data_IF_092587098804
#
_entry.id   IF_092587098804
#
_cell.length_a   1.000
_cell.length_b   1.000
_cell.length_c   1.000
_cell.angle_alpha   90.00
_cell.angle_beta   90.00
_cell.angle_gamma   90.00
#
_symmetry.space_group_name_H-M   'P 1'
#
loop_
_entity.id
_entity.type
_entity.pdbx_description
1 polymer ?
#
# COMPACT_ATOMS: atom_id res chain seq x y z
N UNK A 1 -40.91 -21.86 0.18
CA UNK A 1 -41.32 -21.85 -1.29
C UNK A 1 -41.53 -20.58 -2.15
N UNK A 2 -40.54 -20.48 -3.18
CA UNK A 2 -40.67 -19.36 -4.03
C UNK A 2 -40.01 -19.55 -5.30
N UNK A 3 -40.24 -21.03 -5.93
CA UNK A 3 -39.90 -20.88 -6.80
C UNK A 3 -38.72 -20.65 -8.15
N UNK A 4 -37.36 -21.00 -6.84
CA UNK A 4 -35.88 -21.24 -7.11
C UNK A 4 -35.48 -21.79 -6.72
N UNK A 5 -35.59 -23.34 -7.38
CA UNK A 5 -34.46 -24.36 -6.53
C UNK A 5 -33.37 -24.38 -7.09
N UNK A 6 -32.61 -23.66 -8.09
CA UNK A 6 -31.75 -24.06 -8.71
C UNK A 6 -30.55 -22.51 -8.93
N UNK A 7 -29.46 -22.48 -9.00
CA UNK A 7 -28.66 -21.06 -9.56
C UNK A 7 -27.72 -22.21 -10.20
N UNK A 8 -27.20 -21.76 -11.37
CA UNK A 8 -26.04 -22.06 -12.36
C UNK A 8 -25.52 -20.48 -12.77
N UNK A 9 -24.51 -21.22 -12.75
CA UNK A 9 -22.96 -19.80 -13.09
C UNK A 9 -23.83 -19.82 -14.82
N UNK A 10 -23.49 -18.16 -14.88
CA UNK A 10 -23.16 -18.03 -16.02
C UNK A 10 -22.50 -18.21 -17.07
N UNK A 11 -22.69 -18.75 -18.36
CA UNK A 11 -21.34 -19.65 -19.01
C UNK A 11 -21.18 -18.32 -20.04
N UNK A 12 -20.97 -18.46 -21.13
CA UNK A 12 -20.77 -18.11 -22.54
C UNK A 12 -22.02 -17.32 -22.78
N UNK A 13 -21.77 -16.27 -23.31
CA UNK A 13 -22.85 -15.46 -23.86
C UNK A 13 -22.60 -15.36 -25.23
N UNK A 14 -23.58 -15.98 -26.20
CA UNK A 14 -23.31 -15.63 -27.58
C UNK A 14 -24.40 -15.23 -28.39
N UNK A 15 -23.72 -14.06 -28.87
CA UNK A 15 -24.39 -13.33 -29.67
C UNK A 15 -24.55 -13.07 -31.41
N UNK A 16 -25.32 -13.08 -31.65
CA UNK A 16 -26.16 -13.45 -33.53
C UNK A 16 -26.70 -12.13 -33.46
N UNK A 17 -26.88 -12.12 -35.15
CA UNK A 17 -27.84 -11.36 -36.24
C UNK A 17 -28.79 -11.89 -36.88
N UNK A 18 -28.67 -11.59 -38.28
CA UNK A 18 -30.41 -12.41 -38.71
C UNK A 18 -30.20 -13.85 -38.75
N UNK A 19 -29.45 -14.95 -38.36
CA UNK A 19 -28.90 -16.40 -38.31
C UNK A 19 -29.67 -16.67 -37.32
N UNK A 20 -30.28 -16.02 -36.35
CA UNK A 20 -31.05 -16.38 -35.26
C UNK A 20 -31.68 -17.53 -34.81
N UNK A 21 -32.75 -17.55 -36.01
CA UNK A 21 -33.69 -18.57 -35.35
C UNK A 21 -33.16 -20.22 -34.93
N UNK A 22 -32.60 -20.77 -36.14
CA UNK A 22 -31.55 -21.94 -35.95
C UNK A 22 -30.29 -22.41 -34.71
N UNK A 23 -30.45 -20.99 -34.21
CA UNK A 23 -29.06 -21.23 -33.15
C UNK A 23 -29.61 -20.94 -31.86
N UNK A 24 -30.68 -20.38 -31.54
CA UNK A 24 -31.75 -20.76 -30.62
C UNK A 24 -31.93 -21.72 -30.42
N UNK A 25 -32.68 -22.52 -31.46
CA UNK A 25 -32.77 -23.83 -30.77
C UNK A 25 -31.81 -24.88 -30.31
N UNK A 26 -30.62 -24.41 -31.18
CA UNK A 26 -29.97 -25.68 -30.89
C UNK A 26 -28.84 -25.42 -29.46
N UNK A 27 -28.66 -23.96 -29.22
CA UNK A 27 -28.07 -23.67 -27.85
C UNK A 27 -28.95 -23.14 -26.72
N UNK A 28 -29.88 -23.45 -26.63
CA UNK A 28 -31.61 -23.10 -25.87
C UNK A 28 -31.28 -24.01 -24.51
N UNK A 29 -30.64 -25.37 -25.13
CA UNK A 29 -31.14 -26.55 -23.85
C UNK A 29 -29.52 -26.83 -23.61
N UNK A 30 -28.57 -25.61 -23.94
CA UNK A 30 -27.15 -25.68 -22.87
C UNK A 30 -27.17 -25.45 -21.67
N UNK A 31 -27.04 -25.84 -20.65
CA UNK A 31 -27.05 -24.94 -19.29
C UNK A 31 -26.23 -24.32 -19.60
N UNK A 32 -26.60 -22.84 -18.96
CA UNK A 32 -25.60 -22.05 -18.88
C UNK A 32 -25.00 -20.65 -19.85
N UNK A 33 -25.15 -21.59 -21.25
CA UNK A 33 -25.01 -20.46 -22.11
C UNK A 33 -26.38 -19.53 -22.15
N UNK A 34 -26.35 -18.31 -22.54
CA UNK A 34 -27.16 -17.14 -23.19
C UNK A 34 -26.82 -16.90 -24.43
N UNK A 35 -27.95 -16.26 -25.19
CA UNK A 35 -28.22 -15.95 -26.29
C UNK A 35 -28.84 -14.56 -26.33
N UNK A 36 -28.57 -13.75 -27.25
CA UNK A 36 -28.43 -12.42 -27.32
C UNK A 36 -28.18 -11.81 -28.66
N UNK A 37 -29.63 -10.93 -29.46
CA UNK A 37 -29.45 -10.34 -30.18
C UNK A 37 -28.70 -9.42 -30.34
N UNK A 38 -28.16 -8.90 -31.83
CA UNK A 38 -26.85 -7.56 -31.34
C UNK A 38 -27.46 -6.34 -31.39
N UNK A 39 -29.01 -6.47 -31.88
CA UNK A 39 -29.48 -4.96 -31.84
C UNK A 39 -30.26 -4.96 -30.08
N UNK A 40 -30.21 -5.84 -29.69
CA UNK A 40 -31.19 -5.97 -28.04
C UNK A 40 -30.12 -6.52 -27.26
N UNK A 41 -28.85 -6.28 -27.53
CA UNK A 41 -27.90 -6.23 -25.86
C UNK A 41 -28.39 -6.15 -24.91
N UNK A 42 -28.07 -6.76 -23.98
CA UNK A 42 -28.40 -6.94 -22.74
C UNK A 42 -27.14 -6.67 -21.61
N UNK A 43 -27.36 -5.03 -20.94
CA UNK A 43 -26.32 -4.91 -20.05
C UNK A 43 -26.58 -6.04 -18.81
N UNK A 44 -27.60 -6.61 -18.29
CA UNK A 44 -27.60 -7.61 -17.90
C UNK A 44 -27.39 -8.84 -17.99
N UNK A 45 -26.86 -9.34 -19.68
CA UNK A 45 -26.39 -10.48 -19.76
C UNK A 45 -24.71 -10.33 -20.11
N UNK A 46 -24.47 -9.59 -20.51
CA UNK A 46 -22.91 -8.83 -20.98
C UNK A 46 -22.19 -8.86 -19.56
N UNK A 47 -23.10 -8.40 -18.09
CA UNK A 47 -22.26 -8.16 -16.85
C UNK A 47 -22.86 -8.59 -15.47
N UNK A 48 -23.59 -10.04 -15.54
CA UNK A 48 -24.28 -10.57 -14.51
C UNK A 48 -23.92 -10.12 -13.68
N UNK A 49 -24.90 -9.36 -12.42
CA UNK A 49 -24.16 -8.98 -11.22
C UNK A 49 -23.51 -7.64 -11.47
N UNK A 50 -23.49 -7.02 -11.96
CA UNK A 50 -22.77 -6.05 -12.38
C UNK A 50 -20.79 -6.18 -12.76
N UNK A 51 -20.61 -7.27 -13.27
CA UNK A 51 -19.38 -7.79 -13.34
C UNK A 51 -18.97 -7.47 -14.53
N UNK A 52 -17.96 -6.70 -15.33
CA UNK A 52 -17.27 -6.63 -16.34
C UNK A 52 -16.83 -7.64 -16.79
N UNK A 53 -16.50 -7.87 -18.08
CA UNK A 53 -15.68 -9.00 -19.15
C UNK A 53 -16.24 -10.89 -18.57
N UNK A 54 -17.85 -10.85 -19.02
CA UNK A 54 -18.67 -12.08 -19.33
C UNK A 54 -17.42 -12.67 -21.05
N UNK A 55 -17.53 -13.87 -21.11
CA UNK A 55 -16.39 -14.35 -22.67
C UNK A 55 -18.34 -14.31 -23.49
N UNK A 56 -17.80 -13.77 -24.41
CA UNK A 56 -18.99 -13.47 -25.53
C UNK A 56 -18.38 -14.14 -27.29
N UNK A 57 -19.03 -15.14 -27.44
CA UNK A 57 -18.83 -15.13 -28.64
C UNK A 57 -19.89 -14.79 -29.83
N UNK A 58 -19.43 -13.83 -30.49
CA UNK A 58 -19.84 -13.11 -31.99
C UNK A 58 -20.22 -14.06 -33.02
N UNK A 59 -21.07 -14.02 -33.53
CA UNK A 59 -21.44 -14.41 -34.87
C UNK A 59 -20.74 -12.98 -36.28
N UNK A 60 -20.17 -13.76 -37.17
CA UNK A 60 -19.47 -12.38 -38.68
C UNK A 60 -20.64 -11.63 -38.70
N UNK A 61 -22.03 -11.74 -38.71
CA UNK A 61 -23.24 -11.03 -39.11
C UNK A 61 -23.66 -10.34 -38.00
N UNK A 62 -23.35 -10.68 -36.75
CA UNK A 62 -23.82 -9.90 -35.80
C UNK A 62 -22.03 -8.83 -34.88
N UNK A 63 -21.11 -9.00 -35.47
CA UNK A 63 -19.50 -8.17 -35.08
C UNK A 63 -19.79 -7.25 -36.13
N UNK A 64 -19.89 -7.21 -37.44
CA UNK A 64 -20.65 -6.42 -38.76
C UNK A 64 -21.65 -5.72 -38.09
N UNK A 65 -22.73 -5.99 -37.54
CA UNK A 65 -23.78 -4.56 -37.31
C UNK A 65 -23.51 -4.08 -36.12
N UNK A 66 -22.02 -4.22 -35.17
CA UNK A 66 -21.99 -3.45 -34.18
C UNK A 66 -22.01 -1.92 -34.20
N UNK A 67 -21.14 -1.36 -35.62
CA UNK A 67 -20.75 -0.24 -36.14
C UNK A 67 -21.72 0.59 -36.00
N UNK A 68 -23.20 -0.27 -36.82
CA UNK A 68 -24.38 0.53 -37.43
C UNK A 68 -25.26 1.07 -36.14
N UNK A 69 -25.36 -0.06 -35.23
CA UNK A 69 -25.64 -0.03 -34.08
C UNK A 69 -25.39 0.69 -33.33
N UNK A 70 -24.20 1.34 -33.00
CA UNK A 70 -23.36 1.88 -31.79
C UNK A 70 -22.41 3.19 -32.67
N UNK A 71 -22.31 3.21 -34.25
CA UNK A 71 -21.77 4.33 -34.42
C UNK A 71 -19.82 4.16 -34.28
N UNK A 72 -18.93 4.85 -34.71
CA UNK A 72 -17.72 4.98 -34.34
C UNK A 72 -17.49 6.48 -33.38
N UNK A 73 -16.70 7.17 -33.28
CA UNK A 73 -16.02 8.40 -32.58
C UNK A 73 -15.96 9.50 -33.75
N UNK A 74 -16.32 9.06 -34.89
CA UNK A 74 -16.59 9.86 -36.22
C UNK A 74 -17.17 9.54 -36.70
N UNK A 75 -18.43 8.61 -36.82
CA UNK A 75 -19.76 8.40 -37.46
C UNK A 75 -20.45 8.15 -36.58
N UNK A 76 -22.08 9.15 -36.23
CA UNK A 76 -22.75 8.76 -35.12
C UNK A 76 -23.71 7.75 -36.00
N UNK A 77 -24.24 6.83 -34.38
CA UNK A 77 -25.03 5.90 -34.35
C UNK A 77 -26.23 5.49 -35.52
N UNK A 78 -26.72 4.78 -36.50
CA UNK A 78 -27.88 4.67 -37.14
C UNK A 78 -28.86 4.55 -36.34
N UNK A 79 -29.35 3.19 -35.57
CA UNK A 79 -30.29 3.11 -34.69
C UNK A 79 -30.71 3.85 -33.56
N UNK A 80 -29.38 4.28 -33.19
CA UNK A 80 -29.88 4.94 -31.31
C UNK A 80 -29.74 6.35 -31.91
N UNK A 81 -30.91 7.10 -31.99
CA UNK A 81 -30.93 8.36 -31.73
C UNK A 81 -29.99 9.15 -30.69
N UNK A 82 -29.31 10.06 -31.28
CA UNK A 82 -28.49 11.33 -30.16
C UNK A 82 -27.58 10.38 -29.57
N UNK A 83 -27.05 8.68 -29.91
CA UNK A 83 -26.40 8.36 -29.39
C UNK A 83 -24.85 8.74 -29.79
N UNK A 84 -24.13 9.05 -29.09
CA UNK A 84 -22.42 9.52 -29.13
C UNK A 84 -21.35 8.30 -28.15
N UNK A 85 -20.83 7.84 -28.57
CA UNK A 85 -19.45 7.41 -27.79
C UNK A 85 -19.13 7.81 -26.51
N UNK A 86 -19.09 7.81 -25.57
CA UNK A 86 -18.29 8.28 -24.39
C UNK A 86 -16.92 8.55 -24.50
N UNK A 87 -16.70 9.69 -24.41
CA UNK A 87 -14.79 9.88 -25.05
C UNK A 87 -13.98 9.24 -23.57
N UNK A 88 -13.17 8.92 -24.01
CA UNK A 88 -12.12 8.59 -22.85
C UNK A 88 -11.38 9.85 -22.15
N UNK A 89 -11.48 9.66 -21.05
CA UNK A 89 -10.68 11.03 -20.19
C UNK A 89 -9.15 11.09 -20.59
N UNK A 90 -8.43 9.98 -20.76
CA UNK A 90 -7.57 9.94 -21.05
C UNK A 90 -7.30 9.13 -22.53
N UNK A 91 -6.59 9.81 -23.93
CA UNK A 91 -6.10 8.98 -24.52
C UNK A 91 -5.16 7.65 -24.47
N UNK A 92 -3.70 7.78 -23.88
CA UNK A 92 -3.23 6.51 -23.16
C UNK A 92 -3.65 6.47 -21.64
N UNK A 93 -4.02 4.70 -21.70
CA UNK A 93 -4.52 4.49 -20.69
C UNK A 93 -3.10 4.19 -19.77
N UNK A 94 -2.10 3.88 -20.31
CA UNK A 94 -0.45 3.03 -19.95
C UNK A 94 0.45 4.47 -18.96
N UNK A 95 -0.11 4.44 -17.88
CA UNK A 95 0.39 5.27 -16.92
C UNK A 95 1.63 4.97 -16.70
N UNK A 96 2.16 3.44 -16.36
CA UNK A 96 3.95 3.64 -16.36
C UNK A 96 4.30 3.75 -17.46
N UNK A 97 4.08 4.04 -18.52
CA UNK A 97 4.56 4.52 -19.87
C UNK A 97 4.61 5.78 -19.86
N UNK A 98 3.64 6.33 -19.15
CA UNK A 98 3.80 8.01 -18.92
C UNK A 98 4.67 8.49 -18.37
N UNK A 99 4.82 8.00 -17.04
CA UNK A 99 5.62 8.49 -15.67
C UNK A 99 6.65 7.90 -16.20
N UNK A 100 6.95 6.79 -16.49
CA UNK A 100 8.72 6.24 -16.87
C UNK A 100 9.01 7.35 -18.45
N UNK A 101 8.36 7.90 -19.03
CA UNK A 101 8.78 9.07 -20.47
C UNK A 101 9.86 9.62 -19.96
N UNK A 102 11.23 9.88 -21.07
CA UNK A 102 12.11 10.83 -21.00
C UNK A 102 11.92 11.78 -20.67
N UNK A 103 10.72 12.59 -21.03
CA UNK A 103 10.01 13.96 -21.07
C UNK A 103 9.67 14.15 -19.31
N UNK A 104 8.83 13.39 -18.70
CA UNK A 104 8.93 13.11 -17.01
C UNK A 104 9.71 12.97 -16.23
N UNK A 105 10.66 12.03 -16.83
CA UNK A 105 11.69 11.92 -15.97
C UNK A 105 13.31 12.61 -15.68
N UNK A 106 13.25 13.51 -17.15
CA UNK A 106 14.08 14.67 -17.15
C UNK A 106 13.62 15.98 -16.42
N UNK A 107 12.78 16.05 -15.66
CA UNK A 107 12.22 17.12 -14.66
C UNK A 107 12.33 16.78 -13.55
N UNK A 108 11.53 15.37 -13.56
CA UNK A 108 11.36 15.10 -11.86
C UNK A 108 12.35 14.74 -11.44
N UNK A 109 12.67 14.99 -9.91
CA UNK A 109 13.33 15.17 -8.93
C UNK A 109 13.22 13.75 -8.34
N UNK A 110 14.31 13.38 -7.97
CA UNK A 110 14.99 11.62 -7.66
C UNK A 110 13.78 11.66 -5.93
N UNK A 111 13.39 10.33 -5.96
CA UNK A 111 12.91 10.02 -4.77
C UNK A 111 13.78 10.32 -3.53
N UNK A 112 13.12 10.46 -2.63
CA UNK A 112 14.00 10.97 -1.31
C UNK A 112 13.47 9.70 -0.43
N UNK A 113 14.77 8.87 -0.34
CA UNK A 113 14.31 7.46 0.52
C UNK A 113 14.52 7.91 2.36
N UNK A 114 14.41 8.87 2.59
CA UNK A 114 14.77 9.14 4.07
C UNK A 114 13.53 9.28 4.79
N UNK A 115 12.88 7.80 5.42
CA UNK A 115 11.89 7.72 6.08
C UNK A 115 12.33 8.57 7.95
N UNK A 116 11.59 9.65 7.77
CA UNK A 116 11.90 9.97 9.20
C UNK A 116 11.33 9.73 10.34
N UNK A 117 11.60 8.43 11.08
CA UNK A 117 10.84 7.90 12.20
C UNK A 117 11.02 9.29 13.54
N UNK A 118 9.77 8.83 14.20
CA UNK A 118 9.77 9.52 15.42
C UNK A 118 10.93 9.17 16.40
N UNK A 119 11.45 9.61 17.03
CA UNK A 119 12.79 9.48 18.31
C UNK A 119 11.97 9.68 19.38
N UNK A 120 12.49 8.82 20.01
CA UNK A 120 12.00 8.71 21.78
C UNK A 120 12.60 9.66 22.10
N UNK A 121 12.39 10.62 22.94
CA UNK A 121 13.35 11.80 23.95
C UNK A 121 13.55 11.05 25.06
N UNK A 122 14.62 10.41 24.70
CA UNK A 122 15.12 9.82 26.58
C UNK A 122 16.14 11.06 27.36
N UNK A 123 15.76 10.63 28.60
CA UNK A 123 16.30 11.44 29.75
C UNK A 123 17.61 11.31 29.55
N UNK A 124 18.44 12.40 29.34
CA UNK A 124 19.96 12.48 29.65
C UNK A 124 20.45 12.01 31.12
N UNK A 125 19.79 12.96 32.34
CA UNK A 125 20.13 12.41 33.37
C UNK A 125 20.10 10.72 34.11
N UNK A 126 19.06 10.03 33.16
CA UNK A 126 19.24 8.70 33.62
C UNK A 126 19.74 7.97 32.51
N UNK A 127 20.21 8.36 31.17
CA UNK A 127 21.05 7.68 29.81
C UNK A 127 22.28 8.54 29.57
N UNK A 128 23.16 7.88 29.91
CA UNK A 128 24.61 8.27 29.82
C UNK A 128 24.79 8.57 28.26
N UNK A 129 24.70 7.40 27.56
CA UNK A 129 24.76 8.00 26.15
C UNK A 129 24.30 8.71 25.17
N UNK A 130 23.22 9.74 25.98
CA UNK A 130 22.19 10.66 25.73
C UNK A 130 23.02 11.90 25.98
N UNK A 131 23.69 12.29 27.09
CA UNK A 131 24.13 13.26 28.13
C UNK A 131 25.80 13.19 27.15
N UNK A 132 26.28 12.16 26.69
CA UNK A 132 27.69 12.16 25.85
C UNK A 132 27.48 12.76 24.36
N UNK A 133 26.34 12.49 24.16
CA UNK A 133 25.79 12.68 22.62
C UNK A 133 25.52 14.55 22.55
N UNK A 134 25.11 14.64 23.84
CA UNK A 134 24.37 15.97 24.13
C UNK A 134 25.73 17.33 24.44
N UNK A 135 26.22 16.38 25.48
CA UNK A 135 27.55 16.82 25.84
C UNK A 135 28.86 16.16 26.33
N UNK A 136 29.36 16.11 25.69
CA UNK A 136 30.73 15.42 25.55
C UNK A 136 31.67 15.70 26.68
N UNK A 137 31.88 17.07 27.31
CA UNK A 137 32.60 16.69 28.50
C UNK A 137 31.92 16.66 29.75
N UNK A 138 30.65 15.63 29.80
CA UNK A 138 29.72 15.13 30.53
C UNK A 138 30.82 13.81 31.34
N UNK A 139 31.67 13.49 29.91
CA UNK A 139 32.45 12.25 30.35
C UNK A 139 33.57 12.53 31.47
N UNK A 140 34.49 13.14 30.95
CA UNK A 140 35.46 14.01 32.01
C UNK A 140 35.04 14.62 33.00
N UNK A 141 33.70 15.15 33.33
CA UNK A 141 33.84 15.56 34.43
C UNK A 141 33.03 14.11 35.57
N UNK A 142 32.42 13.58 35.26
CA UNK A 142 32.12 11.95 35.70
C UNK A 142 33.49 11.23 36.06
N UNK A 143 34.61 11.43 34.80
CA UNK A 143 35.59 10.56 35.74
C UNK A 143 36.73 11.31 36.69
N UNK A 144 36.17 12.41 36.31
CA UNK A 144 37.21 13.42 37.89
C UNK A 144 36.62 13.26 39.02
N UNK A 145 35.10 13.34 39.41
CA UNK A 145 34.32 13.07 39.81
C UNK A 145 34.37 11.87 41.03
N UNK A 146 34.30 10.37 40.30
CA UNK A 146 34.92 9.14 40.77
C UNK A 146 36.20 9.12 40.98
N UNK A 147 37.30 10.12 40.33
CA UNK A 147 38.33 10.22 40.99
C UNK A 147 38.22 10.93 42.68
N UNK A 148 38.44 11.81 42.81
CA UNK A 148 38.19 12.31 43.72
C UNK A 148 37.33 11.89 44.85
N UNK A 149 35.86 11.14 44.64
CA UNK A 149 35.22 10.38 45.04
C UNK A 149 36.31 9.48 46.09
N UNK A 150 36.87 8.53 45.46
CA UNK A 150 37.58 7.97 46.12
C UNK A 150 39.08 8.14 46.52
N UNK A 151 39.67 9.21 46.39
CA UNK A 151 40.59 10.08 47.23
C UNK A 151 39.84 10.42 48.64
N UNK A 152 38.59 10.78 48.90
CA UNK A 152 37.80 11.38 50.06
C UNK A 152 38.10 9.46 50.50
N UNK A 153 37.19 8.91 50.10
CA UNK A 153 36.70 7.59 50.93
C UNK A 153 38.28 7.37 51.15
N UNK A 154 39.38 6.95 50.82
CA UNK A 154 41.01 6.62 51.38
C UNK A 154 40.70 7.69 52.50
N UNK A 155 41.01 8.69 52.43
CA UNK A 155 41.48 9.59 53.31
C UNK A 155 40.31 9.57 54.38
N UNK A 156 39.06 9.51 54.51
CA UNK A 156 38.10 9.12 55.46
C UNK A 156 38.23 7.79 56.49
N UNK A 157 38.67 7.00 55.34
CA UNK A 157 38.71 5.60 55.97
C UNK A 157 40.77 5.39 56.98
N UNK A 158 41.41 6.23 56.11
CA UNK A 158 42.44 6.80 57.11
C UNK A 158 42.61 7.03 58.23
N UNK A 159 41.80 7.88 58.22
CA UNK A 159 41.31 9.22 59.26
C UNK A 159 40.41 8.22 60.50
N UNK A 160 39.99 7.43 60.33
CA UNK A 160 38.56 6.68 60.45
C UNK A 160 39.74 5.30 61.62
N UNK A 161 40.81 4.71 60.75
CA UNK A 161 41.92 3.51 61.26
C UNK A 161 42.85 4.50 62.49
N UNK A 162 43.16 6.10 62.28
CA UNK A 162 43.92 7.20 63.15
C UNK A 162 43.13 6.73 64.20
N UNK A 163 42.33 6.91 64.24
CA UNK A 163 40.92 7.16 65.53
C UNK A 163 40.77 5.53 66.30
N UNK A 164 40.92 4.77 65.60
CA UNK A 164 40.29 3.33 66.15
C UNK A 164 41.88 2.69 66.50
N UNK A 165 42.81 3.08 66.45
CA UNK A 165 44.09 2.79 67.03
C UNK A 165 44.87 3.41 68.68
N UNK A 166 44.51 2.33 69.90
CA UNK A 166 44.65 2.21 70.94
C UNK A 166 45.50 3.68 71.37
N UNK A 167 45.17 4.58 72.14
CA UNK A 167 46.60 5.54 72.31
C UNK A 167 47.33 4.78 73.56
N UNK A 168 48.66 4.58 73.60
CA UNK A 168 49.35 3.66 74.61
C UNK A 168 50.19 4.85 74.99
N UNK A 169 49.37 4.86 76.39
CA UNK A 169 49.44 6.06 77.62
C UNK A 169 51.48 5.40 77.91
N UNK A 170 52.59 6.24 77.30
CA UNK A 170 53.86 5.80 77.63
C UNK A 170 54.10 7.17 78.53
N UNK A 171 53.92 6.51 79.97
CA UNK A 171 54.47 7.51 81.29
C UNK A 171 56.31 7.92 81.04
N UNK A 172 56.58 8.43 80.78
CA UNK A 172 58.08 9.05 80.87
C UNK A 172 58.09 10.14 82.33
N UNK A 173 59.10 9.02 83.30
CA UNK A 173 59.16 10.05 84.04
C UNK A 173 60.73 9.73 84.25
N UNK A 174 61.13 11.45 84.08
CA UNK A 174 62.67 11.29 83.89
C UNK A 174 63.36 12.30 85.11
N UNK A 175 63.77 11.12 86.14
CA UNK A 175 64.88 11.86 87.37
C UNK A 175 64.27 12.30 88.54
#
# INVERSE_FOLDING_TARGET
>A
MRNRPYVSRKGPLIVYGNEGAKLVKAFRNIPGIDLCHVERLSLLKLAPGGHLGRFVVWTKSAFAKLESVYGSFEMSSEMKKGYVLPRAKMVNADLARIINSDEVQSVVRPIEMDVKRAVLKKNPLKNLNVMLKLNPYAMTARRMSLLAEAERVKSKNEKLERKRKPISKVVTFLL
#
